data_IF_641190945982
#
_entry.id   IF_641190945982
#
_cell.length_a   1.000
_cell.length_b   1.000
_cell.length_c   1.000
_cell.angle_alpha   90.00
_cell.angle_beta   90.00
_cell.angle_gamma   90.00
#
_symmetry.space_group_name_H-M   'P 1'
#
loop_
_entity.id
_entity.type
_entity.pdbx_description
1 polymer ?
#
# COMPACT_ATOMS: atom_id res chain seq x y z
N UNK A 1 -0.84 0.03 13.72
CA UNK A 1 -0.75 0.69 12.41
C UNK A 1 -0.83 2.31 12.74
N UNK A 2 -0.33 3.37 12.06
CA UNK A 2 -0.57 4.63 12.03
C UNK A 2 -1.97 5.12 11.94
N UNK A 3 -2.57 5.93 12.81
CA UNK A 3 -3.80 6.13 12.62
C UNK A 3 -4.63 6.57 11.68
N UNK A 4 -3.74 7.47 10.68
CA UNK A 4 -3.89 7.66 9.72
C UNK A 4 -4.11 6.90 8.39
N UNK A 5 -3.57 5.94 8.20
CA UNK A 5 -3.62 4.60 7.89
C UNK A 5 -4.67 4.20 8.02
N UNK A 6 -5.02 3.94 9.54
CA UNK A 6 -6.37 2.75 9.73
C UNK A 6 -7.69 3.74 9.81
N UNK A 7 -7.75 4.84 9.19
CA UNK A 7 -8.98 6.28 9.08
C UNK A 7 -9.15 5.69 7.60
N UNK A 8 -7.89 5.71 6.78
CA UNK A 8 -8.20 5.87 5.49
C UNK A 8 -8.77 4.40 5.01
N UNK A 9 -8.13 3.04 5.79
CA UNK A 9 -8.09 2.03 5.04
C UNK A 9 -9.64 1.80 5.79
N UNK A 10 -10.52 2.22 6.43
CA UNK A 10 -11.55 1.59 7.33
C UNK A 10 -12.71 2.98 6.63
N UNK A 11 -12.49 3.53 5.64
CA UNK A 11 -13.53 4.33 4.65
C UNK A 11 -12.92 4.12 3.09
N UNK A 12 -12.04 3.67 3.12
CA UNK A 12 -12.49 2.65 1.29
C UNK A 12 -13.67 2.44 1.15
N UNK A 13 -14.10 2.70 -0.06
CA UNK A 13 -15.29 1.81 -1.00
C UNK A 13 -14.90 1.15 -2.02
N UNK A 14 -13.35 1.60 -2.36
CA UNK A 14 -12.86 0.76 -3.97
C UNK A 14 -11.61 0.26 -3.87
N UNK A 15 -11.09 -0.95 -4.41
CA UNK A 15 -9.73 -1.17 -4.60
C UNK A 15 -8.83 0.14 -5.05
N UNK A 16 -9.35 0.69 -6.12
CA UNK A 16 -8.55 1.87 -6.92
C UNK A 16 -7.92 2.52 -5.55
N UNK A 17 -8.37 3.29 -4.80
CA UNK A 17 -7.87 3.62 -4.22
C UNK A 17 -6.58 3.73 -3.10
N UNK A 18 -6.29 2.41 -2.98
CA UNK A 18 -5.55 1.49 -2.45
C UNK A 18 -4.21 2.17 -3.46
N UNK A 19 -4.33 1.90 -4.91
CA UNK A 19 -3.40 2.76 -5.71
C UNK A 19 -2.42 3.48 -5.53
N UNK A 20 -1.10 3.23 -5.51
CA UNK A 20 -0.36 4.32 -5.00
C UNK A 20 -0.35 5.93 -5.38
N UNK A 21 -1.22 6.00 -6.77
CA UNK A 21 -1.45 7.34 -7.33
C UNK A 21 -3.07 7.90 -6.28
N UNK A 22 -3.32 7.19 -6.03
CA UNK A 22 -4.82 7.67 -5.62
C UNK A 22 -4.91 7.66 -4.42
N UNK A 23 -3.87 7.75 -3.24
CA UNK A 23 -3.76 7.90 -1.79
C UNK A 23 -3.68 9.03 -1.68
N UNK A 24 -4.63 9.49 -0.36
CA UNK A 24 -4.98 11.11 -0.23
C UNK A 24 -3.40 11.47 0.22
N UNK A 25 -3.10 12.56 0.35
CA UNK A 25 -1.66 13.21 0.58
C UNK A 25 -1.43 13.42 1.82
N UNK A 26 -2.21 13.14 2.97
CA UNK A 26 -1.77 13.11 4.22
C UNK A 26 -1.34 11.67 4.71
N UNK A 27 -1.74 10.74 4.01
CA UNK A 27 -1.92 9.06 4.24
C UNK A 27 -0.11 9.13 3.05
N UNK A 28 -0.22 9.82 2.05
CA UNK A 28 1.67 9.59 2.11
C UNK A 28 2.59 10.24 2.94
N UNK A 29 2.17 11.40 2.86
CA UNK A 29 2.60 12.29 4.06
C UNK A 29 3.06 11.22 4.95
N UNK A 30 2.43 10.90 5.60
CA UNK A 30 3.13 9.59 7.13
C UNK A 30 3.29 8.42 6.20
N UNK A 31 3.36 7.68 5.01
CA UNK A 31 4.20 6.60 4.50
C UNK A 31 6.02 6.97 4.39
N UNK A 32 5.94 8.54 3.98
CA UNK A 32 7.22 9.01 3.43
C UNK A 32 8.26 9.55 4.74
N UNK A 33 7.36 9.55 5.96
CA UNK A 33 8.34 10.07 7.27
C UNK A 33 8.53 8.94 8.04
N UNK A 34 8.03 7.59 7.74
CA UNK A 34 8.38 6.19 8.30
C UNK A 34 9.40 5.82 8.01
N UNK A 35 10.09 4.89 8.73
CA UNK A 35 11.36 4.55 8.49
C UNK A 35 11.29 3.65 7.30
N UNK A 36 12.83 3.56 6.73
CA UNK A 36 12.50 2.60 5.74
C UNK A 36 11.91 1.09 5.59
N UNK A 37 11.88 0.13 6.71
CA UNK A 37 11.59 -0.99 7.09
C UNK A 37 10.15 -0.62 7.68
N UNK A 38 9.78 0.16 8.32
CA UNK A 38 7.99 -0.11 8.45
C UNK A 38 7.40 0.91 6.93
N UNK A 39 8.03 1.79 6.04
CA UNK A 39 7.61 1.84 5.08
C UNK A 39 7.33 0.45 3.61
N UNK A 40 8.48 -0.41 4.12
CA UNK A 40 8.66 -1.74 3.00
C UNK A 40 7.30 -2.22 3.55
N UNK A 41 7.42 -2.28 4.98
CA UNK A 41 6.05 -3.46 5.31
C UNK A 41 4.43 -2.67 5.18
N UNK A 42 4.70 -1.75 5.41
CA UNK A 42 3.69 -0.67 5.18
C UNK A 42 3.16 -0.77 3.46
N UNK A 43 4.46 -0.66 2.31
CA UNK A 43 3.92 -0.96 0.97
C UNK A 43 3.33 -2.32 0.27
N UNK A 44 4.24 -3.44 1.18
CA UNK A 44 3.46 -4.54 0.88
C UNK A 44 2.06 -4.89 1.60
N UNK A 45 1.75 -4.90 3.10
CA UNK A 45 0.31 -4.98 3.17
C UNK A 45 -0.49 -4.39 2.43
N UNK A 46 -0.47 -2.83 1.74
CA UNK A 46 -1.50 -2.10 0.88
C UNK A 46 -1.26 -3.22 -0.44
N UNK A 47 -0.20 -3.19 -1.00
CA UNK A 47 -0.12 -3.93 -2.23
C UNK A 47 -0.96 -5.60 -2.13
N UNK A 48 -0.56 -6.48 -1.07
CA UNK A 48 -1.39 -7.70 -0.77
C UNK A 48 -3.09 -7.35 -1.08
N UNK A 49 -3.26 -6.00 -0.05
CA UNK A 49 -4.95 -5.98 -0.43
C UNK A 49 -4.87 -5.32 -1.80
N UNK A 50 -4.16 -4.84 -2.35
CA UNK A 50 -4.70 -4.27 -3.87
C UNK A 50 -4.59 -5.55 -4.64
N UNK A 51 -3.90 -6.66 -4.55
CA UNK A 51 -3.94 -7.63 -5.57
C UNK A 51 -5.10 -9.13 -4.93
N UNK A 52 -5.15 -8.84 -3.72
CA UNK A 52 -5.54 -10.19 -3.09
C UNK A 52 -6.89 -9.59 -1.96
N UNK A 53 -7.95 -9.75 -2.78
CA UNK A 53 -9.54 -9.46 -1.90
C UNK A 53 -9.09 -10.85 -1.15
N UNK A 54 -8.72 -11.44 -0.10
CA UNK A 54 -9.24 -12.92 0.49
C UNK A 54 -11.06 -12.94 0.53
N UNK A 55 -10.98 -13.56 -0.14
CA UNK A 55 -12.70 -13.64 -0.27
C UNK A 55 -12.48 -15.01 0.74
N UNK A 56 -14.10 -15.30 0.68
CA UNK A 56 -14.41 -17.00 2.00
C UNK A 56 -13.80 -18.20 1.10
N UNK A 57 -13.74 -18.12 -0.34
CA UNK A 57 -13.42 -18.94 -1.17
C UNK A 57 -11.57 -19.15 -1.66
N UNK A 58 -10.97 -18.11 -1.36
CA UNK A 58 -10.19 -17.75 -2.36
C UNK A 58 -8.47 -17.75 -1.38
N UNK A 59 -7.79 -18.52 -0.56
CA UNK A 59 -6.55 -17.64 -0.18
C UNK A 59 -6.06 -17.04 -0.84
N UNK A 60 -4.74 -15.96 0.00
CA UNK A 60 -3.91 -15.56 -0.83
C UNK A 60 -3.10 -16.35 -1.65
N UNK A 61 -2.82 -16.35 -3.43
CA UNK A 61 -2.45 -17.30 -4.43
C UNK A 61 -0.59 -16.28 -4.78
N UNK A 62 -0.57 -15.09 -4.09
CA UNK A 62 0.73 -14.56 -4.29
C UNK A 62 1.86 -15.73 -4.14
N UNK A 63 2.83 -16.14 -4.75
CA UNK A 63 4.43 -16.09 -4.58
C UNK A 63 4.67 -14.98 -3.74
N UNK A 64 6.03 -15.35 -2.89
CA UNK A 64 6.88 -14.55 -2.32
C UNK A 64 7.76 -13.79 -3.26
N UNK A 65 8.26 -13.83 -4.07
CA UNK A 65 8.82 -13.65 -5.41
C UNK A 65 7.43 -12.43 -6.06
N UNK A 66 6.39 -12.64 -6.47
CA UNK A 66 5.30 -11.96 -6.77
C UNK A 66 5.19 -10.53 -5.63
N UNK A 67 4.88 -11.11 -4.93
CA UNK A 67 4.94 -10.41 -3.48
C UNK A 67 6.10 -9.14 -3.24
N UNK A 68 7.46 -9.82 -3.04
CA UNK A 68 7.70 -8.89 -3.47
C UNK A 68 8.55 -7.85 -4.60
N UNK A 69 8.19 -8.56 -5.49
CA UNK A 69 7.95 -7.12 -6.88
C UNK A 69 7.23 -6.21 -6.74
N UNK A 70 5.74 -6.37 -6.51
CA UNK A 70 4.81 -5.92 -6.56
C UNK A 70 4.94 -4.80 -5.35
N UNK A 71 5.49 -5.28 -3.94
CA UNK A 71 5.98 -4.10 -2.85
C UNK A 71 7.04 -3.51 -3.51
N UNK A 72 8.34 -3.80 -3.95
CA UNK A 72 9.19 -2.76 -4.56
C UNK A 72 8.04 -1.52 -5.54
N UNK A 73 7.18 -2.40 -7.11
CA UNK A 73 6.42 -1.27 -7.63
C UNK A 73 5.75 -0.45 -6.63
N UNK A 74 4.91 -0.95 -5.60
CA UNK A 74 4.12 -0.03 -4.95
C UNK A 74 5.41 1.15 -4.34
N UNK A 75 6.50 0.70 -3.80
CA UNK A 75 7.32 1.36 -3.37
C UNK A 75 7.77 2.60 -4.19
N UNK A 76 8.19 2.17 -5.55
CA UNK A 76 8.45 3.24 -6.74
C UNK A 76 7.54 4.45 -6.84
N UNK A 77 6.22 3.40 -7.03
CA UNK A 77 4.76 4.57 -7.02
C UNK A 77 4.88 5.46 -5.62
N UNK A 78 5.05 5.58 -4.65
CA UNK A 78 5.21 6.14 -3.57
C UNK A 78 5.83 7.30 -3.34
N UNK A 79 7.45 7.23 -4.15
CA UNK A 79 8.59 7.79 -3.75
C UNK A 79 8.28 8.78 -5.37
N UNK A 80 8.08 8.40 -5.75
CA UNK A 80 7.72 8.97 -7.56
C UNK A 80 6.55 10.32 -7.57
N UNK A 81 5.98 9.88 -6.21
CA UNK A 81 4.69 11.19 -5.55
C UNK A 81 5.64 12.65 -4.90
N UNK A 82 6.24 11.73 -4.04
CA UNK A 82 7.24 12.57 -3.64
C UNK A 82 8.46 13.54 -4.15
N UNK A 83 9.38 13.11 -5.00
CA UNK A 83 10.18 13.25 -6.01
C UNK A 83 9.54 14.47 -7.21
N UNK A 84 7.97 14.34 -7.58
CA UNK A 84 7.89 15.31 -8.14
C UNK A 84 7.12 16.58 -7.65
N UNK A 85 8.48 17.68 -8.40
CA UNK A 85 7.90 18.94 -7.32
C UNK A 85 6.38 19.79 -6.93
#
# INVERSE_FOLDING_TARGET
MHPTLEAFLANITALHQLEPKNLPNDVVDVMVRMSPEELYKTCTQLCVLLHNIPSHNAPITLSETEISSLAEAYLKGIVQRFSKP
#
